data_IF_263244673801
#
_entry.id   IF_263244673801
#
_cell.length_a   1.000
_cell.length_b   1.000
_cell.length_c   1.000
_cell.angle_alpha   90.00
_cell.angle_beta   90.00
_cell.angle_gamma   90.00
#
_symmetry.space_group_name_H-M   'P 1'
#
loop_
_entity.id
_entity.type
_entity.pdbx_description
1 polymer ?
#
# COMPACT_ATOMS: atom_id res chain seq x y z
N UNK A 1 -2.58 9.98 49.34
CA UNK A 1 -1.67 8.92 48.46
C UNK A 1 -0.34 8.74 48.39
N UNK A 2 -0.06 7.98 49.40
CA UNK A 2 1.29 7.62 49.08
C UNK A 2 1.98 6.56 48.29
N UNK A 3 3.12 7.60 46.91
CA UNK A 3 3.35 7.07 46.12
C UNK A 3 4.46 5.92 46.73
N UNK A 4 4.06 4.47 46.22
CA UNK A 4 4.91 3.57 46.23
C UNK A 4 5.92 3.48 45.13
N UNK A 5 7.18 4.18 45.61
CA UNK A 5 8.24 4.44 44.78
C UNK A 5 9.09 2.58 44.60
N UNK A 6 8.69 1.89 43.40
CA UNK A 6 9.96 0.57 43.40
C UNK A 6 11.34 0.78 43.85
N UNK A 7 10.97 -0.18 45.17
CA UNK A 7 12.73 -0.53 45.52
C UNK A 7 13.37 -0.71 44.43
N UNK A 8 14.26 0.13 43.39
CA UNK A 8 15.02 -0.76 42.97
C UNK A 8 16.02 -0.95 43.26
N UNK A 9 16.51 -2.35 42.82
CA UNK A 9 17.45 -3.20 43.43
C UNK A 9 19.01 -2.42 43.15
N UNK A 10 20.16 -2.56 43.43
CA UNK A 10 21.30 -1.46 43.16
C UNK A 10 22.10 -2.29 42.50
N UNK A 11 21.66 -3.86 41.82
CA UNK A 11 22.09 -4.87 41.07
C UNK A 11 21.42 -4.50 39.14
N UNK A 12 19.94 -4.54 39.63
CA UNK A 12 18.82 -3.59 38.84
C UNK A 12 19.29 -2.59 37.76
N UNK A 13 20.25 -1.62 39.04
CA UNK A 13 20.45 0.09 38.16
C UNK A 13 21.68 -0.43 37.38
N UNK A 14 22.53 -1.31 37.78
CA UNK A 14 24.02 -1.66 37.27
C UNK A 14 23.25 -2.30 35.65
N UNK A 15 22.63 -3.56 35.53
CA UNK A 15 22.53 -3.72 34.80
C UNK A 15 21.88 -3.28 33.74
N UNK A 16 21.35 -1.82 34.38
CA UNK A 16 20.17 -0.59 32.52
C UNK A 16 21.65 -0.35 32.33
N UNK A 17 22.01 0.43 33.65
CA UNK A 17 23.42 1.18 33.13
C UNK A 17 24.34 0.47 31.91
N UNK A 18 24.56 -0.22 32.49
CA UNK A 18 25.68 -1.40 31.12
C UNK A 18 24.40 -1.63 29.97
N UNK A 19 23.28 -2.21 29.68
CA UNK A 19 22.41 -2.31 28.58
C UNK A 19 22.34 -0.98 27.94
N UNK A 20 22.27 0.38 28.53
CA UNK A 20 22.44 1.76 28.29
C UNK A 20 23.35 2.29 27.52
N UNK A 21 25.25 2.01 27.89
CA UNK A 21 25.93 2.11 27.10
C UNK A 21 26.42 0.72 25.85
N UNK A 22 26.26 0.17 25.83
CA UNK A 22 25.83 -0.82 25.20
C UNK A 22 25.16 -0.72 23.90
N UNK A 23 24.28 -0.73 24.22
CA UNK A 23 22.91 0.54 23.17
C UNK A 23 23.55 1.51 22.43
N UNK A 24 24.86 2.67 23.34
CA UNK A 24 25.49 3.96 22.85
C UNK A 24 26.62 3.73 21.88
N UNK A 25 26.95 2.56 22.49
CA UNK A 25 27.98 2.34 21.26
C UNK A 25 27.91 1.53 20.41
N UNK A 26 26.97 0.49 20.27
CA UNK A 26 26.22 0.26 18.93
C UNK A 26 25.61 1.70 18.11
N UNK A 27 24.94 2.31 18.33
CA UNK A 27 24.02 3.33 17.69
C UNK A 27 25.39 4.28 17.22
N UNK A 28 26.50 4.16 17.66
CA UNK A 28 27.71 5.31 17.22
C UNK A 28 28.05 4.54 16.31
N UNK A 29 28.45 2.98 15.91
CA UNK A 29 29.27 2.50 15.46
C UNK A 29 28.53 2.06 13.79
N UNK A 30 27.28 1.69 14.48
CA UNK A 30 26.64 1.69 13.26
C UNK A 30 26.02 2.64 12.72
N UNK A 31 25.69 3.95 12.71
CA UNK A 31 24.99 5.43 12.74
C UNK A 31 23.54 5.27 13.36
N UNK A 32 23.40 4.07 13.18
CA UNK A 32 21.66 4.08 13.55
C UNK A 32 21.55 4.99 14.97
N UNK A 33 19.99 5.33 14.80
CA UNK A 33 19.54 5.63 15.82
C UNK A 33 19.49 4.62 17.42
N UNK A 34 20.07 5.23 18.19
CA UNK A 34 19.99 4.50 19.53
C UNK A 34 18.29 3.31 19.72
N UNK A 35 17.19 4.03 19.56
CA UNK A 35 15.91 3.87 19.15
C UNK A 35 15.73 2.12 18.15
N UNK A 36 16.26 2.53 17.36
CA UNK A 36 16.24 1.43 16.22
C UNK A 36 17.24 0.40 16.77
N UNK A 37 18.35 0.81 17.63
CA UNK A 37 19.10 -0.12 17.85
C UNK A 37 18.04 -1.29 19.06
N UNK A 38 17.42 -0.62 20.16
CA UNK A 38 16.88 -0.91 21.28
C UNK A 38 15.53 -1.57 20.42
N UNK A 39 14.89 -1.45 19.21
CA UNK A 39 14.08 -2.26 18.96
C UNK A 39 14.13 -3.49 17.81
N UNK A 40 15.42 -3.44 17.57
CA UNK A 40 16.05 -4.38 16.79
C UNK A 40 16.35 -5.32 17.34
N UNK A 41 17.37 -4.80 18.69
CA UNK A 41 17.33 -6.35 19.43
C UNK A 41 16.34 -6.52 20.02
N UNK A 42 15.08 -5.72 20.82
CA UNK A 42 13.71 -6.16 21.28
C UNK A 42 12.88 -7.25 20.53
N UNK A 43 13.12 -7.29 18.97
CA UNK A 43 12.83 -7.83 17.89
C UNK A 43 13.07 -9.44 17.54
N UNK A 44 14.79 -8.93 17.72
CA UNK A 44 15.94 -10.42 17.39
C UNK A 44 15.20 -11.21 18.83
N UNK A 45 15.59 -10.70 19.90
CA UNK A 45 14.83 -11.49 21.27
C UNK A 45 13.59 -12.18 21.08
N UNK A 46 12.46 -11.70 20.50
CA UNK A 46 11.50 -12.23 19.71
C UNK A 46 11.72 -13.34 18.92
N UNK A 47 12.65 -13.71 18.64
CA UNK A 47 12.45 -14.68 17.26
C UNK A 47 12.40 -13.73 15.75
N UNK A 48 11.88 -12.63 15.42
CA UNK A 48 10.97 -12.72 14.42
C UNK A 48 11.71 -10.93 13.89
N UNK A 49 13.07 -11.48 13.30
CA UNK A 49 13.41 -10.85 12.41
C UNK A 49 13.25 -10.67 10.75
N UNK A 50 12.29 -10.66 10.49
CA UNK A 50 12.19 -10.35 9.06
C UNK A 50 12.07 -9.39 8.86
N UNK A 51 13.27 -9.40 7.78
CA UNK A 51 12.98 -7.66 7.22
C UNK A 51 11.80 -7.37 6.44
N UNK A 52 11.10 -6.19 6.74
CA UNK A 52 9.85 -5.69 6.48
C UNK A 52 10.00 -5.74 5.14
N UNK A 53 9.05 -6.38 4.21
CA UNK A 53 8.79 -6.65 3.29
C UNK A 53 8.61 -5.13 2.76
N UNK A 54 9.12 -4.73 1.70
CA UNK A 54 9.59 -3.13 0.95
C UNK A 54 7.99 -2.99 0.79
N UNK A 55 7.17 -1.90 1.63
CA UNK A 55 6.16 -1.19 1.08
C UNK A 55 6.10 -1.13 -0.43
N UNK A 56 5.98 -1.64 -1.13
CA UNK A 56 5.87 -0.98 -2.56
C UNK A 56 4.31 0.13 -2.26
N UNK A 57 4.94 0.64 -3.28
CA UNK A 57 4.66 1.98 -2.99
C UNK A 57 3.46 2.21 -4.08
N UNK A 58 3.15 1.24 -4.64
CA UNK A 58 1.96 1.13 -5.87
C UNK A 58 1.15 -0.07 -6.06
N UNK A 59 0.86 -0.51 -4.73
CA UNK A 59 -0.40 -1.44 -4.70
C UNK A 59 -2.06 -1.02 -4.94
N UNK A 60 -2.05 0.48 -4.68
CA UNK A 60 -3.27 0.49 -4.78
C UNK A 60 -3.70 1.20 -6.46
N UNK A 61 -2.72 0.37 -7.10
CA UNK A 61 -3.48 -0.03 -8.67
C UNK A 61 -2.94 -1.56 -8.77
N UNK A 62 -3.28 -2.14 -7.73
CA UNK A 62 -3.34 -3.12 -8.00
C UNK A 62 -4.87 -3.78 -8.92
N UNK A 63 -4.69 -3.82 -10.04
CA UNK A 63 -5.13 -3.87 -11.05
C UNK A 63 -6.42 -4.94 -10.54
N UNK A 64 -7.59 -4.52 -9.89
CA UNK A 64 -8.92 -4.90 -10.31
C UNK A 64 -9.31 -4.77 -11.86
N UNK A 65 -8.58 -4.38 -12.81
CA UNK A 65 -8.82 -4.83 -13.96
C UNK A 65 -9.63 -6.05 -14.46
N UNK A 66 -11.05 -5.92 -14.15
CA UNK A 66 -12.31 -6.60 -15.40
C UNK A 66 -10.89 -6.25 -16.51
N UNK A 67 -10.52 -7.44 -17.07
CA UNK A 67 -10.03 -7.22 -18.44
C UNK A 67 -11.32 -7.85 -19.72
N UNK A 68 -11.62 -7.02 -19.80
CA UNK A 68 -12.77 -7.25 -21.03
C UNK A 68 -12.07 -7.78 -21.75
N UNK A 69 -12.56 -8.61 -22.60
CA UNK A 69 -12.11 -9.04 -23.70
C UNK A 69 -11.56 -8.46 -25.15
N UNK A 70 -10.83 -9.09 -25.86
CA UNK A 70 -10.56 -8.24 -26.69
C UNK A 70 -11.32 -7.56 -27.50
N UNK A 71 -12.52 -8.35 -28.15
CA UNK A 71 -13.38 -8.44 -28.43
C UNK A 71 -14.50 -7.28 -28.16
N UNK A 72 -14.72 -7.47 -26.75
CA UNK A 72 -15.25 -6.20 -26.05
C UNK A 72 -14.69 -4.83 -26.51
N UNK A 73 -13.37 -5.31 -26.37
CA UNK A 73 -12.62 -3.71 -26.54
C UNK A 73 -12.72 -3.24 -27.63
N UNK A 74 -13.21 -3.82 -28.65
CA UNK A 74 -13.09 -3.67 -30.38
C UNK A 74 -14.60 -3.02 -30.64
N UNK A 75 -15.13 -3.57 -30.51
CA UNK A 75 -16.76 -3.04 -30.26
C UNK A 75 -16.32 -2.02 -29.65
N UNK A 76 -16.62 -1.58 -28.32
CA UNK A 76 -16.16 -0.43 -27.80
C UNK A 76 -15.83 0.60 -28.73
N UNK A 77 -14.78 0.35 -29.39
CA UNK A 77 -13.69 1.35 -30.42
C UNK A 77 -14.53 1.58 -31.54
N UNK A 78 -14.87 0.67 -32.28
CA UNK A 78 -16.32 0.81 -33.30
C UNK A 78 -17.42 1.96 -33.06
N UNK A 79 -17.79 1.59 -31.88
CA UNK A 79 -18.33 2.58 -31.53
C UNK A 79 -18.23 3.71 -31.23
N UNK A 80 -17.26 4.44 -30.69
CA UNK A 80 -16.38 5.26 -30.45
C UNK A 80 -16.05 5.93 -32.48
N UNK A 81 -15.52 4.97 -32.84
CA UNK A 81 -15.62 5.57 -34.27
C UNK A 81 -16.76 5.84 -35.14
N UNK A 82 -17.82 4.82 -34.65
CA UNK A 82 -19.31 5.54 -35.44
C UNK A 82 -19.57 6.60 -35.19
N UNK A 83 -19.04 7.11 -33.85
CA UNK A 83 -19.90 8.30 -33.39
C UNK A 83 -18.94 9.41 -34.00
N UNK A 84 -17.47 9.24 -34.16
CA UNK A 84 -16.46 10.45 -35.30
C UNK A 84 -17.01 10.81 -36.69
N UNK A 85 -17.35 9.23 -37.70
CA UNK A 85 -18.52 9.42 -38.56
C UNK A 85 -19.70 10.42 -38.65
N UNK A 86 -20.29 10.32 -37.52
CA UNK A 86 -21.52 10.97 -37.41
C UNK A 86 -21.11 12.28 -36.87
N UNK A 87 -19.86 13.00 -36.80
CA UNK A 87 -19.39 14.45 -36.36
C UNK A 87 -19.74 14.85 -35.19
N UNK A 88 -20.16 13.85 -34.43
CA UNK A 88 -20.49 13.70 -33.08
C UNK A 88 -19.31 13.43 -31.95
N UNK A 89 -19.17 14.67 -31.13
CA UNK A 89 -18.46 14.67 -30.03
C UNK A 89 -18.59 13.24 -29.12
N UNK A 90 -17.43 11.95 -28.64
CA UNK A 90 -17.79 10.75 -28.34
C UNK A 90 -17.76 11.82 -26.73
N UNK A 91 -18.80 11.92 -25.58
CA UNK A 91 -18.70 12.02 -24.21
C UNK A 91 -18.41 10.04 -23.59
N UNK A 92 -18.53 10.09 -22.18
CA UNK A 92 -17.91 9.10 -22.20
C UNK A 92 -19.92 8.33 -21.82
N UNK A 93 -20.37 9.47 -21.24
CA UNK A 93 -22.05 9.62 -21.27
C UNK A 93 -22.59 8.87 -22.42
N UNK A 94 -22.52 8.91 -23.54
CA UNK A 94 -22.84 8.90 -25.31
C UNK A 94 -22.29 7.49 -25.38
N UNK A 95 -20.66 7.32 -25.39
CA UNK A 95 -20.36 6.14 -25.04
C UNK A 95 -20.90 4.96 -24.51
N UNK A 96 -21.17 5.46 -23.49
CA UNK A 96 -21.73 4.39 -22.22
C UNK A 96 -23.39 3.88 -22.53
N UNK A 97 -24.01 5.16 -23.40
CA UNK A 97 -25.31 5.16 -23.81
C UNK A 97 -25.02 4.38 -25.27
N UNK A 98 -24.48 3.93 -26.17
CA UNK A 98 -24.49 3.32 -27.35
C UNK A 98 -23.87 2.20 -26.69
N UNK A 99 -22.84 1.43 -26.48
CA UNK A 99 -22.64 0.55 -25.32
C UNK A 99 -23.65 -0.34 -24.89
N UNK A 100 -24.41 0.67 -23.63
CA UNK A 100 -26.18 -0.19 -23.38
C UNK A 100 -27.05 -0.67 -24.07
N UNK A 101 -26.86 0.22 -25.32
CA UNK A 101 -27.76 0.12 -26.25
C UNK A 101 -27.60 -1.80 -27.12
N UNK A 102 -26.76 -2.02 -27.32
CA UNK A 102 -26.26 -3.37 -27.76
C UNK A 102 -26.27 -4.69 -26.75
N UNK A 103 -26.77 -5.08 -26.97
CA UNK A 103 -27.21 -6.40 -26.66
C UNK A 103 -26.29 -7.48 -26.30
N UNK A 104 -25.32 -7.57 -27.45
CA UNK A 104 -23.72 -8.39 -27.01
C UNK A 104 -22.84 -7.58 -25.85
N UNK A 105 -23.26 -6.69 -25.71
CA UNK A 105 -22.39 -5.97 -25.14
C UNK A 105 -22.19 -5.97 -23.79
N UNK A 106 -21.87 -5.88 -22.81
CA UNK A 106 -21.73 -6.11 -21.12
C UNK A 106 -22.12 -4.97 -20.60
N UNK A 107 -23.07 -4.59 -19.79
CA UNK A 107 -23.39 -3.43 -19.25
C UNK A 107 -22.36 -2.73 -18.49
N UNK A 108 -21.79 -1.36 -18.51
CA UNK A 108 -20.28 -0.99 -18.43
C UNK A 108 -20.83 0.52 -16.95
N UNK A 109 -20.34 0.81 -15.94
CA UNK A 109 -20.76 1.88 -15.17
C UNK A 109 -19.53 2.75 -15.15
N UNK A 110 -19.79 4.14 -15.29
CA UNK A 110 -19.16 5.11 -15.82
C UNK A 110 -17.76 4.89 -15.38
N UNK A 111 -17.58 4.58 -14.18
CA UNK A 111 -15.84 4.03 -13.54
C UNK A 111 -15.61 3.15 -14.49
N UNK A 112 -15.91 1.99 -14.59
CA UNK A 112 -15.40 0.75 -15.56
C UNK A 112 -15.22 1.06 -17.07
N UNK A 113 -15.80 2.03 -17.68
CA UNK A 113 -15.82 2.47 -19.06
C UNK A 113 -14.40 3.76 -18.48
N UNK A 114 -14.29 4.01 -17.84
CA UNK A 114 -13.53 5.51 -17.28
C UNK A 114 -12.13 5.25 -17.15
N UNK A 115 -11.99 4.08 -17.12
CA UNK A 115 -10.18 2.94 -16.82
C UNK A 115 -9.63 2.65 -17.81
#
# INVERSE_FOLDING_TARGET
>A
MQLHKPNIDVHQIGIILYCEEVLSVVSEDTEVSHRTVAKLKAECLRGNLVSKEKTSRRDDIKHGTVKHDSFTVHAIRLNVKSMYAKREIPTLDSVRKAVHEDDDLPNFTKTTLWR
#
